data_IF_365312889791
#
_entry.id   IF_365312889791
#
_cell.length_a   1.000
_cell.length_b   1.000
_cell.length_c   1.000
_cell.angle_alpha   90.00
_cell.angle_beta   90.00
_cell.angle_gamma   90.00
#
_symmetry.space_group_name_H-M   'P 1'
#
loop_
_entity.id
_entity.type
_entity.pdbx_description
1 polymer ?
#
# COMPACT_ATOMS: atom_id res chain seq x y z
N UNK A 1 23.92 -2.00 -3.93
CA UNK A 1 22.68 -3.61 -3.31
C UNK A 1 22.52 -4.37 -4.60
N UNK A 2 22.29 -5.74 -3.82
CA UNK A 2 21.49 -6.60 -4.83
C UNK A 2 19.99 -7.31 -3.83
N UNK A 3 18.78 -6.36 -4.19
CA UNK A 3 17.10 -6.49 -3.93
C UNK A 3 16.47 -7.17 -3.98
N UNK A 4 16.15 -7.92 -3.25
CA UNK A 4 14.99 -9.03 -3.57
C UNK A 4 13.64 -8.19 -2.83
N UNK A 5 12.68 -8.22 -3.73
CA UNK A 5 11.36 -7.44 -3.55
C UNK A 5 9.93 -8.43 -3.73
N UNK A 6 9.59 -8.51 -3.07
CA UNK A 6 7.65 -9.38 -2.91
C UNK A 6 6.98 -8.14 -2.64
N UNK A 7 6.29 -8.80 -3.81
CA UNK A 7 5.08 -7.34 -4.01
C UNK A 7 5.71 -6.06 -4.80
N UNK A 8 6.63 -6.31 -5.45
CA UNK A 8 7.63 -5.05 -6.44
C UNK A 8 6.95 -4.65 -7.57
N UNK A 9 5.70 -5.36 -8.22
CA UNK A 9 5.12 -5.11 -9.18
C UNK A 9 3.74 -4.11 -8.74
N UNK A 10 3.25 -3.83 -7.05
CA UNK A 10 2.12 -3.48 -6.82
C UNK A 10 2.61 -1.98 -6.63
N UNK A 11 1.42 -1.11 -6.08
CA UNK A 11 1.35 -0.01 -6.33
C UNK A 11 3.02 0.63 -5.56
N UNK A 12 2.86 0.55 -3.99
CA UNK A 12 4.55 0.94 -3.13
C UNK A 12 5.51 0.67 -3.99
N UNK A 13 5.00 -1.01 -4.21
CA UNK A 13 6.67 -1.56 -4.65
C UNK A 13 6.59 -0.58 -6.11
N UNK A 14 6.17 -0.11 -7.01
CA UNK A 14 6.61 0.45 -8.16
C UNK A 14 7.78 1.70 -7.55
N UNK A 15 6.85 2.05 -6.70
CA UNK A 15 7.35 3.47 -6.00
C UNK A 15 8.77 3.52 -5.74
N UNK A 16 8.94 2.49 -4.71
CA UNK A 16 10.15 1.66 -4.11
C UNK A 16 11.61 1.12 -4.86
N UNK A 17 10.49 0.59 -6.16
CA UNK A 17 12.01 0.01 -7.16
C UNK A 17 12.16 1.51 -7.69
N UNK A 18 11.51 2.14 -7.90
CA UNK A 18 12.18 3.69 -8.82
C UNK A 18 13.13 4.25 -8.07
N UNK A 19 12.63 4.64 -6.37
CA UNK A 19 14.21 4.97 -5.67
C UNK A 19 15.08 4.24 -5.33
N UNK A 20 14.68 3.11 -5.38
CA UNK A 20 16.29 2.03 -5.21
C UNK A 20 17.02 2.01 -6.60
N UNK A 21 16.42 2.28 -8.22
CA UNK A 21 17.09 2.35 -9.08
C UNK A 21 18.17 3.64 -8.84
N UNK A 22 17.68 4.91 -8.61
CA UNK A 22 18.10 5.93 -8.60
C UNK A 22 19.22 6.26 -7.68
N UNK A 23 18.68 5.37 -6.85
CA UNK A 23 19.91 4.89 -5.29
C UNK A 23 21.14 4.40 -6.03
N UNK A 24 21.01 3.66 -7.52
CA UNK A 24 22.06 2.65 -8.15
C UNK A 24 22.03 0.94 -7.59
N UNK A 25 20.49 0.43 -7.11
CA UNK A 25 20.78 -0.80 -6.66
C UNK A 25 20.07 -1.50 -7.87
N UNK A 26 20.44 -2.90 -7.52
CA UNK A 26 19.93 -3.57 -8.35
C UNK A 26 18.94 -4.42 -7.71
N UNK A 27 17.59 -4.51 -8.44
CA UNK A 27 16.52 -5.22 -7.65
C UNK A 27 16.19 -6.37 -8.97
N UNK A 28 15.65 -7.33 -7.49
CA UNK A 28 14.58 -8.98 -8.11
C UNK A 28 13.57 -8.22 -7.77
N UNK A 29 12.67 -8.60 -8.83
CA UNK A 29 10.82 -8.81 -8.57
C UNK A 29 10.08 -10.36 -8.77
N UNK A 30 10.57 -11.44 -8.13
CA UNK A 30 9.40 -12.17 -8.82
C UNK A 30 7.81 -11.89 -8.53
N UNK A 31 7.12 -12.26 -9.31
CA UNK A 31 5.95 -11.96 -10.19
C UNK A 31 5.12 -13.53 -10.60
N UNK A 32 3.79 -13.53 -10.67
CA UNK A 32 3.10 -14.92 -10.88
C UNK A 32 3.07 -14.70 -12.30
N UNK A 33 2.60 -13.39 -12.94
CA UNK A 33 2.90 -12.98 -14.52
C UNK A 33 3.41 -11.91 -14.78
N UNK A 34 4.12 -12.01 -15.58
CA UNK A 34 5.18 -10.88 -16.03
C UNK A 34 4.76 -9.58 -16.56
N UNK A 35 3.42 -9.38 -17.09
CA UNK A 35 2.33 -8.39 -17.25
C UNK A 35 2.12 -7.66 -16.37
N UNK A 36 1.96 -8.01 -14.85
CA UNK A 36 1.97 -7.13 -13.39
C UNK A 36 2.53 -5.83 -13.79
N UNK A 37 4.03 -6.61 -14.04
CA UNK A 37 5.52 -6.03 -14.04
C UNK A 37 5.41 -5.18 -14.93
N UNK A 38 4.96 -4.66 -15.75
CA UNK A 38 5.06 -3.87 -16.97
C UNK A 38 5.53 -2.84 -16.46
N UNK A 39 5.21 -2.20 -15.72
CA UNK A 39 5.38 -0.63 -15.38
C UNK A 39 6.91 -0.70 -14.58
N UNK A 40 7.56 -2.00 -14.32
CA UNK A 40 8.95 -2.14 -13.87
C UNK A 40 10.07 -1.81 -14.91
N UNK A 41 9.43 -2.72 -16.55
CA UNK A 41 10.30 -3.10 -17.51
C UNK A 41 11.46 -1.81 -18.11
N UNK A 42 10.61 -0.47 -17.49
CA UNK A 42 11.49 0.87 -18.44
C UNK A 42 12.85 0.97 -17.36
N UNK A 43 12.22 0.41 -16.52
CA UNK A 43 13.67 0.47 -14.88
C UNK A 43 15.00 0.12 -15.24
N UNK A 44 16.07 0.71 -15.56
CA UNK A 44 17.23 -0.41 -15.20
C UNK A 44 18.15 -0.74 -14.00
N UNK A 45 18.74 -1.84 -14.39
CA UNK A 45 18.95 -2.69 -13.42
C UNK A 45 17.92 -3.36 -11.97
N UNK A 46 16.72 -3.40 -12.91
CA UNK A 46 15.13 -4.37 -12.45
C UNK A 46 14.99 -5.71 -13.18
N UNK A 47 15.70 -7.28 -12.67
CA UNK A 47 14.87 -8.09 -13.31
C UNK A 47 13.42 -8.29 -12.86
N UNK A 48 12.75 -9.17 -13.61
CA UNK A 48 11.69 -9.35 -13.50
C UNK A 48 11.53 -11.19 -13.73
N UNK A 49 11.18 -11.82 -12.19
CA UNK A 49 11.38 -13.00 -12.63
C UNK A 49 10.14 -14.02 -12.52
N UNK A 50 9.40 -14.25 -13.82
CA UNK A 50 7.82 -15.04 -13.68
C UNK A 50 8.04 -16.05 -12.91
N UNK A 51 7.60 -16.36 -11.57
CA UNK A 51 7.71 -17.23 -10.58
C UNK A 51 6.81 -17.12 -9.79
N UNK A 52 6.32 -18.71 -8.55
CA UNK A 52 5.33 -18.51 -7.81
C UNK A 52 6.53 -18.45 -6.69
N UNK A 53 6.38 -17.16 -5.98
CA UNK A 53 7.63 -17.03 -4.62
C UNK A 53 6.63 -17.61 -3.34
N UNK A 54 5.48 -18.65 -3.73
CA UNK A 54 5.23 -19.19 -2.30
C UNK A 54 6.15 -20.33 -2.38
N UNK A 55 6.86 -20.51 -3.00
CA UNK A 55 7.81 -22.04 -2.66
C UNK A 55 8.94 -21.82 -2.12
N UNK A 56 9.01 -22.40 -1.13
CA UNK A 56 10.40 -21.98 -0.41
C UNK A 56 11.75 -21.87 -1.44
N UNK A 57 11.84 -23.57 -1.88
CA UNK A 57 12.91 -23.59 -2.48
C UNK A 57 13.56 -22.56 -3.58
N UNK A 58 12.62 -22.00 -4.51
CA UNK A 58 12.37 -21.19 -5.31
C UNK A 58 12.48 -19.62 -4.82
N UNK A 59 11.81 -19.22 -3.51
CA UNK A 59 12.24 -18.34 -2.88
C UNK A 59 13.62 -18.02 -2.46
N UNK A 60 14.15 -19.37 -1.71
CA UNK A 60 15.89 -19.49 -1.30
C UNK A 60 16.84 -19.16 -2.42
N UNK A 61 16.55 -19.65 -3.39
CA UNK A 61 17.16 -19.24 -4.93
C UNK A 61 17.30 -18.05 -5.45
N UNK A 62 16.14 -17.40 -5.12
CA UNK A 62 16.29 -16.20 -5.65
C UNK A 62 17.19 -15.02 -4.48
N UNK A 63 17.11 -15.39 -3.38
CA UNK A 63 17.13 -14.63 -2.11
C UNK A 63 18.96 -15.03 -1.84
N UNK A 64 19.13 -16.01 -2.85
CA UNK A 64 21.03 -15.95 -2.68
C UNK A 64 21.63 -15.47 -3.52
N UNK A 65 22.81 -14.58 -2.69
CA UNK A 65 23.63 -13.33 -3.05
C UNK A 65 22.91 -11.84 -2.61
N UNK A 66 21.79 -11.94 -2.23
CA UNK A 66 20.91 -10.47 -1.84
C UNK A 66 21.20 -9.87 -0.75
N UNK A 67 21.77 -8.77 -0.70
CA UNK A 67 21.94 -8.26 0.92
C UNK A 67 20.86 -7.71 1.36
N UNK A 68 19.18 -7.46 0.91
CA UNK A 68 18.54 -7.70 1.49
C UNK A 68 17.77 -8.06 0.75
N UNK A 69 15.99 -7.97 1.80
CA UNK A 69 14.50 -8.54 1.03
C UNK A 69 13.57 -7.97 1.85
N UNK A 70 12.80 -7.22 0.80
CA UNK A 70 11.69 -6.33 1.17
C UNK A 70 10.60 -6.86 1.20
N UNK A 71 9.50 -7.36 1.51
CA UNK A 71 8.60 -8.17 1.47
C UNK A 71 7.03 -6.71 1.67
N UNK A 72 6.58 -6.53 0.79
CA UNK A 72 5.62 -5.48 0.42
C UNK A 72 3.97 -6.56 0.37
N UNK A 73 3.93 -8.03 0.41
CA UNK A 73 3.45 -8.63 0.21
C UNK A 73 2.04 -8.16 1.05
N UNK A 74 0.66 -7.68 0.93
CA UNK A 74 -0.42 -7.43 1.55
C UNK A 74 -1.95 -7.73 0.46
N UNK A 75 -2.81 -7.88 1.02
CA UNK A 75 -4.29 -7.50 0.55
C UNK A 75 -4.89 -7.14 1.20
N UNK A 76 -6.15 -6.32 0.57
CA UNK A 76 -7.66 -6.17 1.56
C UNK A 76 -8.99 -6.68 1.23
N UNK A 77 -8.16 -7.88 0.76
CA UNK A 77 -9.86 -8.92 0.58
C UNK A 77 -9.06 -10.33 0.21
N UNK A 78 -9.17 -11.57 0.55
CA UNK A 78 -9.26 -12.99 0.11
C UNK A 78 -8.15 -13.65 1.32
N UNK A 79 -7.54 -14.30 1.00
CA UNK A 79 -6.86 -15.14 1.94
C UNK A 79 -5.78 -14.67 2.89
N UNK A 80 -6.21 -13.72 3.49
CA UNK A 80 -5.44 -13.26 4.50
C UNK A 80 -4.11 -13.84 5.43
N UNK A 81 -4.35 -14.96 5.95
CA UNK A 81 -3.55 -15.29 6.22
C UNK A 81 -2.07 -16.58 5.29
N UNK A 82 -2.45 -16.52 4.20
CA UNK A 82 -1.83 -16.72 3.58
C UNK A 82 -0.78 -15.86 2.95
N UNK A 83 -1.25 -14.59 2.60
CA UNK A 83 -0.46 -13.43 2.14
C UNK A 83 -0.17 -12.71 3.49
N UNK A 84 -0.40 -12.79 4.44
CA UNK A 84 0.44 -12.02 5.55
C UNK A 84 1.09 -12.59 6.53
N UNK A 85 0.79 -14.16 6.58
CA UNK A 85 1.95 -15.38 7.67
C UNK A 85 2.19 -15.68 7.36
N UNK A 86 1.67 -16.68 6.35
CA UNK A 86 2.51 -18.01 5.71
C UNK A 86 3.31 -17.66 4.21
N UNK A 87 2.97 -16.19 4.18
CA UNK A 87 4.09 -15.97 2.73
C UNK A 87 5.86 -15.30 3.74
N UNK A 88 5.17 -14.83 4.95
CA UNK A 88 5.92 -13.77 5.58
C UNK A 88 6.78 -15.23 6.02
N UNK A 89 6.40 -15.62 6.90
CA UNK A 89 7.19 -16.87 7.31
C UNK A 89 8.44 -17.60 6.12
N UNK A 90 7.95 -17.58 5.17
CA UNK A 90 8.57 -18.55 3.71
C UNK A 90 9.52 -17.77 3.70
N UNK A 91 8.98 -15.78 3.13
CA UNK A 91 10.45 -15.13 2.88
C UNK A 91 11.03 -15.14 3.91
N UNK A 92 10.89 -15.49 5.35
CA UNK A 92 11.67 -15.10 6.40
C UNK A 92 12.89 -16.42 6.34
N UNK A 93 12.30 -17.87 6.51
CA UNK A 93 13.08 -18.83 5.67
C UNK A 93 14.24 -19.02 4.65
N UNK A 94 13.39 -18.47 3.59
CA UNK A 94 14.76 -18.19 2.76
C UNK A 94 15.42 -17.06 2.81
N UNK A 95 15.20 -16.30 3.48
CA UNK A 95 16.42 -15.01 3.82
C UNK A 95 17.16 -15.73 5.23
N UNK A 96 17.45 -16.76 5.46
CA UNK A 96 17.90 -17.71 6.94
C UNK A 96 18.65 -18.88 6.06
N UNK A 97 17.88 -19.35 5.05
CA UNK A 97 18.83 -20.21 4.11
C UNK A 97 19.68 -19.61 3.30
N UNK A 98 19.67 -18.42 2.68
CA UNK A 98 19.84 -18.01 1.87
C UNK A 98 21.48 -17.15 2.12
N UNK A 99 21.54 -16.86 4.19
CA UNK A 99 22.16 -16.28 4.81
C UNK A 99 22.08 -14.32 4.64
N UNK A 100 21.17 -14.05 3.96
CA UNK A 100 20.76 -12.67 4.09
C UNK A 100 19.98 -12.33 5.32
N UNK A 101 20.72 -11.30 5.98
CA UNK A 101 20.69 -10.92 7.44
C UNK A 101 18.85 -9.63 7.12
N UNK A 102 19.58 -8.59 6.09
CA UNK A 102 18.86 -7.55 6.22
C UNK A 102 17.36 -7.92 5.80
N UNK A 103 16.25 -7.19 6.46
CA UNK A 103 14.95 -7.46 5.86
C UNK A 103 13.89 -6.41 6.25
N UNK A 104 13.34 -5.75 5.40
CA UNK A 104 12.42 -4.46 5.87
C UNK A 104 10.54 -5.76 5.55
N UNK A 105 9.97 -5.05 6.23
CA UNK A 105 8.99 -5.12 5.79
C UNK A 105 7.61 -4.48 5.92
N UNK A 106 6.17 -4.33 5.05
CA UNK A 106 5.72 -3.48 4.91
C UNK A 106 4.62 -4.19 6.13
N UNK A 107 4.19 -3.89 7.04
CA UNK A 107 3.08 -4.00 8.28
C UNK A 107 1.92 -3.28 7.52
N UNK A 108 0.71 -2.51 8.49
CA UNK A 108 -0.38 -1.56 8.24
C UNK A 108 -0.39 -0.89 9.81
N UNK A 109 -0.64 0.26 9.94
CA UNK A 109 -1.28 1.13 11.00
C UNK A 109 -2.24 0.47 11.75
N UNK A 110 -2.56 0.47 12.99
CA UNK A 110 -3.40 -0.69 13.47
C UNK A 110 -3.71 -2.09 13.45
N UNK A 111 -2.33 -2.74 13.12
CA UNK A 111 -2.25 -4.42 12.91
C UNK A 111 -2.12 -4.81 14.82
N UNK A 112 -2.93 -5.30 14.72
CA UNK A 112 -2.79 -5.85 16.42
C UNK A 112 -3.83 -7.17 16.78
N UNK A 113 -3.07 -7.57 17.60
CA UNK A 113 -3.75 -9.18 17.78
C UNK A 113 -4.96 -9.45 18.45
N UNK A 114 -5.61 -8.19 19.02
CA UNK A 114 -6.84 -8.22 19.37
C UNK A 114 -7.82 -7.15 18.19
N UNK A 115 -7.29 -6.80 17.21
CA UNK A 115 -7.90 -5.82 16.13
C UNK A 115 -9.58 -6.86 15.99
N UNK A 116 -10.27 -5.76 15.73
CA UNK A 116 -11.42 -5.77 15.30
C UNK A 116 -11.54 -6.89 13.90
N UNK A 117 -11.00 -6.78 13.21
CA UNK A 117 -10.52 -7.32 11.17
C UNK A 117 -9.88 -8.60 11.60
N UNK A 118 -9.88 -9.39 10.35
CA UNK A 118 -8.95 -10.46 10.22
C UNK A 118 -7.95 -9.66 9.91
N UNK A 119 -7.75 -8.70 8.62
CA UNK A 119 -6.92 -7.70 7.93
C UNK A 119 -5.86 -7.51 9.22
N UNK A 120 -6.11 -6.69 10.21
CA UNK A 120 -5.40 -6.67 11.66
C UNK A 120 -4.60 -7.47 12.20
N UNK A 121 -5.57 -8.38 12.85
CA UNK A 121 -5.03 -9.41 13.14
C UNK A 121 -3.84 -10.09 12.50
N UNK A 122 -3.92 -10.49 11.28
CA UNK A 122 -3.14 -11.46 10.05
C UNK A 122 -2.15 -10.32 9.97
N UNK A 123 -1.73 -9.07 9.92
CA UNK A 123 -0.79 -8.19 10.07
C UNK A 123 -0.59 -8.02 10.85
N UNK A 124 -0.52 -8.30 11.90
CA UNK A 124 0.20 -8.37 13.42
C UNK A 124 0.42 -9.17 13.91
N UNK A 125 0.29 -10.78 13.11
CA UNK A 125 0.77 -11.83 13.42
C UNK A 125 2.11 -12.13 12.54
N UNK A 126 1.95 -11.51 11.01
CA UNK A 126 3.45 -11.29 10.36
C UNK A 126 4.25 -10.56 11.07
N UNK A 127 3.74 -9.47 11.53
CA UNK A 127 4.78 -8.32 12.65
C UNK A 127 5.46 -9.45 13.39
N UNK A 128 5.09 -10.42 14.59
CA UNK A 128 4.86 -10.86 15.29
C UNK A 128 6.68 -11.64 14.50
N UNK A 129 6.19 -12.68 13.66
CA UNK A 129 7.16 -13.82 12.73
C UNK A 129 8.18 -12.98 12.49
N UNK A 130 8.35 -11.72 12.32
CA UNK A 130 9.22 -10.99 11.77
C UNK A 130 10.10 -10.86 12.74
N UNK A 131 9.80 -9.84 14.42
CA UNK A 131 10.05 -9.75 15.37
C UNK A 131 10.91 -10.85 15.66
N UNK A 132 10.51 -11.99 15.63
CA UNK A 132 11.18 -13.70 16.02
C UNK A 132 11.99 -14.17 15.33
N UNK A 133 11.97 -13.68 14.08
CA UNK A 133 12.89 -14.13 13.06
C UNK A 133 14.65 -14.39 13.25
N UNK A 134 14.73 -13.06 14.45
CA UNK A 134 16.69 -12.59 14.52
C UNK A 134 16.98 -12.00 13.86
N UNK A 135 16.66 -11.53 12.71
CA UNK A 135 16.67 -10.69 11.19
C UNK A 135 17.22 -9.57 11.63
N UNK A 136 17.94 -9.20 10.85
CA UNK A 136 18.06 -7.33 11.10
C UNK A 136 17.03 -6.59 10.26
N UNK A 137 15.60 -6.61 11.09
CA UNK A 137 14.26 -6.29 10.31
C UNK A 137 14.45 -4.63 10.35
N UNK A 138 13.77 -4.07 9.58
CA UNK A 138 12.37 -2.85 9.59
C UNK A 138 10.86 -3.25 9.78
N UNK A 139 10.22 -2.83 10.20
CA UNK A 139 8.92 -2.94 10.21
C UNK A 139 8.24 -1.63 9.75
N UNK A 140 7.59 -1.28 8.52
CA UNK A 140 6.97 -0.02 8.56
C UNK A 140 5.41 -0.37 8.40
N UNK A 141 4.62 0.59 9.62
CA UNK A 141 3.22 0.33 9.76
C UNK A 141 2.17 1.68 9.02
N UNK A 142 2.67 1.49 7.76
CA UNK A 142 1.89 2.59 7.03
C UNK A 142 0.38 3.17 7.28
N UNK A 143 0.09 4.01 7.33
CA UNK A 143 -1.44 4.64 7.31
C UNK A 143 -2.11 4.48 5.75
N UNK A 144 -3.21 4.72 5.18
CA UNK A 144 -3.72 4.88 4.07
C UNK A 144 -2.49 5.30 2.88
N UNK A 145 -1.79 4.32 2.12
CA UNK A 145 -0.93 5.09 1.66
C UNK A 145 -1.56 5.90 0.06
N UNK A 146 -1.44 6.79 -0.21
CA UNK A 146 -2.33 7.75 -1.41
C UNK A 146 -1.26 7.86 -2.21
N UNK A 147 -1.52 8.28 -3.65
CA UNK A 147 -0.55 8.69 -4.46
C UNK A 147 -0.93 8.25 -6.32
N UNK A 148 -0.38 8.59 -7.26
CA UNK A 148 -0.29 8.01 -8.64
C UNK A 148 -0.67 6.63 -8.54
N UNK A 149 -2.27 6.21 -9.09
CA UNK A 149 -2.27 4.99 -8.93
C UNK A 149 -2.49 4.08 -7.82
N UNK A 150 -2.75 4.86 -6.55
CA UNK A 150 -3.50 4.40 -5.11
C UNK A 150 -4.86 3.98 -5.49
N UNK A 151 -5.49 2.45 -4.60
CA UNK A 151 -6.49 1.96 -5.03
C UNK A 151 -7.95 2.50 -4.00
N UNK A 152 -7.52 4.25 -3.12
CA UNK A 152 -8.44 5.07 -2.48
C UNK A 152 -8.90 6.16 -2.85
N UNK A 153 -8.10 6.90 -3.00
CA UNK A 153 -8.27 7.79 -3.25
C UNK A 153 -8.70 7.99 -4.77
N UNK A 154 -8.22 7.23 -5.86
CA UNK A 154 -8.95 6.93 -7.28
C UNK A 154 -9.78 6.00 -7.36
N UNK A 155 -10.42 5.23 -6.35
CA UNK A 155 -11.63 4.72 -6.62
C UNK A 155 -12.69 5.77 -5.96
N UNK A 156 -12.69 6.51 -5.42
CA UNK A 156 -13.52 8.03 -4.92
C UNK A 156 -13.79 8.49 -5.84
N UNK A 157 -12.65 8.71 -6.44
CA UNK A 157 -12.91 9.46 -7.49
C UNK A 157 -13.04 8.90 -8.61
N UNK A 158 -13.23 8.15 -9.23
CA UNK A 158 -14.08 7.13 -9.99
C UNK A 158 -15.47 7.14 -9.45
N UNK A 159 -15.34 6.76 -8.29
CA UNK A 159 -16.85 6.45 -8.41
C UNK A 159 -18.06 7.60 -8.30
N UNK A 160 -17.05 8.98 -8.20
CA UNK A 160 -17.82 10.00 -8.14
C UNK A 160 -17.92 10.55 -9.72
N UNK A 161 -17.24 10.36 -10.29
CA UNK A 161 -17.03 10.48 -12.13
C UNK A 161 -18.27 9.31 -12.42
N UNK A 162 -18.36 8.62 -12.36
CA UNK A 162 -19.75 7.19 -12.44
C UNK A 162 -20.95 7.86 -12.33
N UNK A 163 -21.50 8.77 -11.01
CA UNK A 163 -22.54 9.10 -10.31
C UNK A 163 -23.74 9.71 -11.26
N UNK A 164 -24.69 9.64 -11.75
CA UNK A 164 -25.75 10.32 -12.19
C UNK A 164 -25.61 11.86 -11.68
N UNK A 165 -26.04 12.87 -12.63
CA UNK A 165 -26.10 14.26 -11.86
C UNK A 165 -27.45 13.95 -10.57
N UNK A 166 -27.21 14.73 -9.42
CA UNK A 166 -28.31 15.11 -8.65
C UNK A 166 -28.28 13.75 -7.60
N UNK A 167 -27.82 12.64 -8.01
CA UNK A 167 -28.07 11.79 -6.84
C UNK A 167 -26.56 11.66 -5.76
N UNK A 168 -26.97 11.67 -4.55
CA UNK A 168 -25.80 11.60 -3.64
C UNK A 168 -25.35 10.86 -3.48
N UNK A 169 -23.98 10.58 -3.22
CA UNK A 169 -22.52 10.25 -3.24
C UNK A 169 -22.94 9.07 -1.49
N UNK A 170 -23.29 7.86 -1.17
CA UNK A 170 -23.50 7.81 0.14
C UNK A 170 -22.20 6.97 0.62
N UNK A 171 -21.74 7.40 1.66
CA UNK A 171 -20.56 7.18 1.98
C UNK A 171 -20.81 6.46 3.43
N UNK A 172 -20.47 4.69 3.26
CA UNK A 172 -20.02 3.95 4.90
C UNK A 172 -19.11 4.34 5.74
N UNK A 173 -19.04 4.36 6.75
CA UNK A 173 -18.18 4.88 7.37
C UNK A 173 -17.56 6.11 7.09
N UNK A 174 -18.52 7.44 6.79
CA UNK A 174 -18.35 8.42 6.62
C UNK A 174 -17.40 9.36 7.90
N UNK A 175 -17.38 8.89 9.03
CA UNK A 175 -16.84 9.53 10.73
C UNK A 175 -15.61 8.62 10.68
N UNK A 176 -15.14 7.89 10.16
CA UNK A 176 -13.37 6.95 10.36
C UNK A 176 -12.68 7.62 10.13
N UNK A 177 -11.57 7.86 11.24
CA UNK A 177 -10.22 8.49 11.04
C UNK A 177 -9.28 8.02 10.35
N UNK A 178 -8.42 8.68 9.36
CA UNK A 178 -7.09 8.34 8.45
C UNK A 178 -5.96 9.31 8.62
N UNK A 179 -5.26 8.78 8.57
CA UNK A 179 -3.80 9.81 8.50
C UNK A 179 -3.14 9.54 7.46
N UNK A 180 -3.12 10.20 5.92
CA UNK A 180 -2.94 9.34 4.61
C UNK A 180 -1.40 9.67 4.58
N UNK A 181 -0.68 8.83 4.43
CA UNK A 181 0.94 9.06 4.11
C UNK A 181 1.41 9.31 2.66
N UNK A 182 1.96 9.72 2.03
CA UNK A 182 2.35 9.79 0.45
C UNK A 182 3.47 8.37 0.09
N UNK A 183 3.02 7.83 -0.75
CA UNK A 183 3.53 6.73 -1.58
C UNK A 183 5.24 7.05 -1.61
N UNK A 184 5.59 8.07 -1.84
CA UNK A 184 6.96 8.82 -1.87
C UNK A 184 7.29 8.81 -0.92
N UNK A 185 6.95 9.15 0.34
CA UNK A 185 7.42 9.00 1.75
C UNK A 185 7.81 7.47 2.26
N UNK A 186 6.67 6.72 2.00
CA UNK A 186 7.19 5.39 2.32
C UNK A 186 7.85 4.69 1.68
N UNK A 187 8.36 4.87 -0.11
CA UNK A 187 9.21 4.57 -0.58
C UNK A 187 10.59 5.39 -0.39
N UNK A 188 10.32 6.55 0.36
CA UNK A 188 11.83 7.13 0.72
C UNK A 188 12.42 6.15 2.34
N UNK A 189 11.02 6.49 3.40
CA UNK A 189 11.60 5.49 4.41
C UNK A 189 11.98 4.29 3.96
N UNK A 190 11.82 3.57 3.16
CA UNK A 190 12.39 2.22 2.95
C UNK A 190 13.74 2.32 2.07
N UNK A 191 13.86 2.65 1.38
CA UNK A 191 14.81 3.02 0.91
C UNK A 191 16.34 3.81 1.94
N UNK A 192 15.67 4.72 2.30
CA UNK A 192 16.32 5.16 3.63
C UNK A 192 16.93 4.45 4.86
N UNK A 193 16.34 3.43 4.85
CA UNK A 193 15.87 2.07 6.03
C UNK A 193 17.11 1.00 5.63
N UNK A 194 17.61 0.58 4.43
CA UNK A 194 18.34 -0.15 3.77
C UNK A 194 19.82 0.06 4.56
N UNK A 195 20.52 1.27 4.67
CA UNK A 195 21.87 1.12 5.16
C UNK A 195 21.38 1.80 6.62
N UNK A 196 20.33 2.23 7.51
CA UNK A 196 20.65 2.85 8.53
C UNK A 196 20.54 1.99 9.84
N UNK A 197 21.40 1.60 10.22
CA UNK A 197 21.85 1.07 11.34
C UNK A 197 20.61 1.37 12.65
N UNK A 198 20.32 2.61 13.12
CA UNK A 198 19.24 2.28 14.14
C UNK A 198 18.18 2.01 13.41
N UNK A 199 17.92 1.49 12.70
CA UNK A 199 16.40 1.13 11.85
C UNK A 199 16.01 -0.23 12.15
N UNK A 200 17.32 -1.35 12.86
CA UNK A 200 17.46 -2.30 12.79
C UNK A 200 16.41 -2.56 13.95
N UNK A 201 15.74 -3.52 14.02
CA UNK A 201 14.95 -4.29 14.82
C UNK A 201 13.94 -3.29 15.27
N UNK A 202 13.66 -2.25 14.66
CA UNK A 202 12.72 -0.98 15.14
C UNK A 202 11.39 -1.39 14.15
N UNK A 203 10.10 -0.96 14.43
CA UNK A 203 8.91 -0.52 13.97
C UNK A 203 8.81 0.64 14.15
N UNK A 204 8.24 1.72 12.63
CA UNK A 204 7.79 2.29 12.44
C UNK A 204 6.30 2.73 12.14
N UNK A 205 5.69 3.73 12.27
CA UNK A 205 4.43 4.22 12.07
C UNK A 205 4.97 5.26 10.68
N UNK A 206 4.14 4.97 9.47
CA UNK A 206 3.88 5.81 8.58
C UNK A 206 2.69 6.58 8.21
N UNK A 207 2.82 7.74 8.59
CA UNK A 207 1.37 8.76 9.12
C UNK A 207 2.05 10.05 8.35
N UNK A 208 0.48 10.65 7.81
CA UNK A 208 0.99 12.16 6.79
C UNK A 208 0.69 12.92 8.41
N UNK A 209 0.95 14.68 7.90
CA UNK A 209 1.21 15.58 8.45
C UNK A 209 -0.67 15.92 9.50
N UNK A 210 -1.56 15.28 8.85
CA UNK A 210 -3.07 15.42 8.63
C UNK A 210 -3.67 14.56 9.06
N UNK A 211 -4.56 14.78 9.81
CA UNK A 211 -5.77 13.94 10.29
C UNK A 211 -6.95 13.99 9.22
N UNK A 212 -7.68 13.22 8.73
CA UNK A 212 -8.98 13.31 8.12
C UNK A 212 -10.43 12.55 8.16
N UNK A 213 -11.51 12.61 8.19
CA UNK A 213 -12.27 12.02 8.40
C UNK A 213 -12.56 11.45 6.93
N UNK A 214 -13.08 10.16 6.62
CA UNK A 214 -13.39 9.55 5.29
C UNK A 214 -14.19 10.55 4.62
N UNK A 215 -15.21 11.15 5.02
CA UNK A 215 -16.49 12.39 4.22
C UNK A 215 -14.96 13.28 3.98
N UNK A 216 -14.39 14.03 5.04
CA UNK A 216 -13.38 14.83 4.44
C UNK A 216 -12.39 14.65 2.98
N UNK A 217 -12.05 13.25 3.40
CA UNK A 217 -10.95 12.86 1.72
C UNK A 217 -11.86 12.77 0.61
N UNK A 218 -13.40 12.33 0.73
CA UNK A 218 -13.76 11.94 -0.31
C UNK A 218 -14.63 13.42 -0.79
N UNK A 219 -14.97 14.49 0.15
CA UNK A 219 -15.45 16.00 -0.22
C UNK A 219 -14.37 16.36 -0.97
N UNK A 220 -12.40 16.15 -0.64
CA UNK A 220 -11.82 16.82 -1.21
C UNK A 220 -11.36 16.21 -2.13
N UNK A 221 -11.79 15.05 -2.40
CA UNK A 221 -11.35 14.71 -3.67
C UNK A 221 -12.69 14.97 -4.95
N UNK A 222 -13.42 15.58 -4.66
CA UNK A 222 -14.82 15.83 -4.96
C UNK A 222 -14.24 16.99 -5.74
N UNK A 223 -14.01 18.15 -5.07
CA UNK A 223 -13.25 19.48 -5.06
C UNK A 223 -12.69 19.40 -6.70
N UNK A 224 -11.81 18.11 -6.26
CA UNK A 224 -10.11 18.18 -7.20
C UNK A 224 -10.77 17.86 -8.65
N UNK A 225 -12.00 16.67 -8.43
CA UNK A 225 -13.18 16.29 -9.76
C UNK A 225 -13.83 17.23 -10.58
N UNK A 226 -14.18 18.20 -9.53
CA UNK A 226 -15.08 19.46 -9.88
C UNK A 226 -16.28 19.36 -10.23
N UNK A 227 -16.52 18.19 -8.63
CA UNK A 227 -17.63 17.49 -8.91
C UNK A 227 -18.91 18.07 -7.69
N UNK A 228 -19.53 18.23 -7.54
CA UNK A 228 -20.87 19.32 -6.49
C UNK A 228 -22.01 18.18 -6.01
N UNK A 229 -21.77 16.60 -5.75
CA UNK A 229 -22.82 15.54 -5.16
C UNK A 229 -22.57 15.88 -3.36
N UNK A 230 -23.59 15.76 -3.18
CA UNK A 230 -23.91 15.33 -1.58
C UNK A 230 -23.50 14.64 -0.96
N UNK A 231 -22.71 14.17 -0.22
CA UNK A 231 -22.22 13.17 0.61
C UNK A 231 -23.40 12.85 1.97
N UNK A 232 -23.34 11.78 1.87
CA UNK A 232 -24.44 11.09 2.86
C UNK A 232 -23.93 10.09 4.00
N UNK A 233 -23.56 10.42 4.79
CA UNK A 233 -22.83 9.48 5.80
C UNK A 233 -24.16 8.30 6.26
N UNK A 234 -23.59 6.92 6.45
CA UNK A 234 -24.63 6.10 6.86
C UNK A 234 -24.28 5.70 8.24
N UNK A 235 -25.21 5.72 9.08
CA UNK A 235 -24.90 5.23 10.65
C UNK A 235 -24.26 3.81 10.70
N UNK A 236 -23.14 3.56 11.53
CA UNK A 236 -22.83 2.34 12.05
C UNK A 236 -23.72 1.08 11.78
N UNK A 237 -24.08 0.71 11.78
CA UNK A 237 -25.38 -0.13 11.47
C UNK A 237 -25.77 -0.64 10.17
N UNK A 238 -26.39 0.71 9.31
CA UNK A 238 -26.46 0.85 7.89
C UNK A 238 -25.13 0.44 6.94
N UNK A 239 -24.22 0.79 7.67
CA UNK A 239 -22.77 0.64 7.13
C UNK A 239 -22.37 -0.90 6.72
N UNK A 240 -22.79 -1.86 8.11
CA UNK A 240 -22.59 -3.34 8.15
C UNK A 240 -23.43 -3.69 7.83
N UNK A 241 -24.66 -3.32 7.21
CA UNK A 241 -25.75 -4.09 6.50
C UNK A 241 -25.77 -3.60 4.93
N UNK A 242 -24.93 -3.15 4.86
CA UNK A 242 -24.73 -2.62 3.06
C UNK A 242 -23.47 -3.19 2.59
N UNK A 243 -22.26 -3.21 4.17
CA UNK A 243 -21.34 -4.13 3.51
C UNK A 243 -21.68 -5.63 3.87
N UNK A 244 -22.81 -6.26 4.59
CA UNK A 244 -22.85 -7.87 4.09
C UNK A 244 -23.37 -8.44 2.45
N UNK A 245 -24.27 -7.00 2.04
CA UNK A 245 -24.42 -7.20 0.35
C UNK A 245 -23.96 -6.79 -0.06
N UNK A 246 -22.59 -5.80 -0.15
CA UNK A 246 -21.67 -5.69 -0.85
C UNK A 246 -20.74 -6.53 -1.36
N UNK A 247 -20.61 -7.28 -0.19
CA UNK A 247 -19.26 -8.62 -0.34
C UNK A 247 -19.86 -9.50 -1.56
N UNK A 248 -21.18 -9.65 -2.08
CA UNK A 248 -21.78 -10.56 -3.09
C UNK A 248 -21.37 -10.06 -4.69
N UNK A 249 -20.77 -8.47 -4.40
CA UNK A 249 -20.75 -7.99 -5.64
C UNK A 249 -19.12 -8.14 -6.61
N UNK A 250 -18.94 -8.60 -7.93
CA UNK A 250 -17.93 -8.81 -8.19
C UNK A 250 -16.71 -8.23 -7.83
N UNK A 251 -16.40 -7.09 -7.92
CA UNK A 251 -15.48 -5.84 -7.62
C UNK A 251 -15.75 -5.63 -6.25
N UNK A 252 -16.29 -6.45 -5.55
CA UNK A 252 -16.15 -6.41 -3.66
C UNK A 252 -15.70 -4.75 -3.19
N UNK A 253 -16.42 -4.01 -3.45
CA UNK A 253 -16.45 -2.48 -2.77
C UNK A 253 -16.04 -2.02 -1.58
N UNK A 254 -16.87 -2.77 -0.89
CA UNK A 254 -16.95 -2.50 0.40
C UNK A 254 -16.56 -4.45 1.13
N UNK A 255 -16.40 -4.78 2.01
CA UNK A 255 -16.15 -6.08 2.80
C UNK A 255 -17.13 -6.27 4.14
N UNK A 256 -17.50 -6.97 4.93
CA UNK A 256 -17.49 -6.32 6.49
C UNK A 256 -16.36 -6.75 7.43
N UNK A 257 -14.94 -7.02 6.85
CA UNK A 257 -14.22 -6.95 7.66
C UNK A 257 -12.93 -5.61 7.42
N UNK A 258 -13.21 -4.84 6.28
CA UNK A 258 -13.06 -3.30 5.56
C UNK A 258 -13.52 -2.26 6.70
N UNK A 259 -15.17 -2.83 7.04
CA UNK A 259 -15.93 -2.16 8.27
C UNK A 259 -15.84 -2.22 9.39
N UNK A 260 -15.46 -3.42 9.50
CA UNK A 260 -14.32 -3.70 11.04
C UNK A 260 -13.13 -3.39 10.96
N UNK A 261 -12.47 -3.02 10.03
CA UNK A 261 -11.27 -2.27 10.65
C UNK A 261 -11.36 -0.67 10.72
N UNK A 262 -12.67 -0.36 9.78
CA UNK A 262 -12.92 1.38 9.81
C UNK A 262 -13.20 1.71 11.39
N UNK A 263 -13.69 0.56 11.88
CA UNK A 263 -14.00 1.26 13.69
C UNK A 263 -13.31 1.15 14.54
N UNK A 264 -12.00 1.13 14.00
CA UNK A 264 -10.79 1.66 14.65
C UNK A 264 -10.29 2.94 13.94
N UNK A 265 -9.58 4.03 14.65
CA UNK A 265 -9.16 5.25 13.97
C UNK A 265 -7.42 4.90 13.41
N UNK A 266 -7.46 4.85 12.35
CA UNK A 266 -6.04 4.73 11.34
C UNK A 266 -5.11 6.37 11.75
N UNK A 267 -5.14 6.72 12.80
CA UNK A 267 -4.22 7.39 13.00
C UNK A 267 -2.86 7.61 13.90
N UNK A 268 -2.04 8.16 14.22
CA UNK A 268 -1.08 8.03 15.01
C UNK A 268 -0.33 9.17 15.65
N UNK A 269 0.06 9.07 17.07
CA UNK A 269 1.02 10.45 17.18
C UNK A 269 2.69 10.35 17.34
N UNK A 270 2.87 9.17 16.23
CA UNK A 270 4.12 8.78 16.19
C UNK A 270 5.07 10.18 14.99
N UNK A 271 5.89 10.23 15.38
CA UNK A 271 6.58 11.05 14.32
C UNK A 271 7.24 10.41 13.05
N UNK A 272 7.14 10.58 12.38
CA UNK A 272 7.44 10.79 10.99
C UNK A 272 9.43 10.06 11.36
N UNK A 273 10.02 8.56 10.16
CA UNK A 273 11.24 8.61 10.59
C UNK A 273 12.32 9.85 10.78
N UNK A 274 12.91 10.30 11.23
CA UNK A 274 13.89 11.22 11.44
C UNK A 274 14.77 10.57 9.90
N UNK A 275 15.22 9.87 9.61
CA UNK A 275 16.16 9.37 8.50
C UNK A 275 15.70 9.43 6.81
N UNK A 276 14.28 9.49 7.36
CA UNK A 276 13.18 9.49 5.94
C UNK A 276 13.04 10.56 5.41
N UNK A 277 12.93 11.85 6.66
CA UNK A 277 12.61 13.52 6.43
C UNK A 277 11.45 13.63 7.12
N UNK A 278 10.87 14.53 6.09
CA UNK A 278 9.35 15.14 6.57
C UNK A 278 7.98 14.39 5.82
N UNK A 279 7.12 13.99 6.37
CA UNK A 279 5.77 13.28 5.63
C UNK A 279 5.47 14.47 4.75
N UNK A 280 4.61 14.18 3.51
CA UNK A 280 4.43 15.60 2.89
C UNK A 280 2.93 15.41 3.13
N UNK A 281 2.12 16.59 2.86
CA UNK A 281 0.93 16.69 2.60
C UNK A 281 -0.04 16.20 1.81
N UNK A 282 -1.09 15.99 2.03
CA UNK A 282 -2.33 15.24 0.83
C UNK A 282 -2.43 16.16 -0.21
N UNK A 283 -2.49 17.58 0.37
CA UNK A 283 -2.76 18.67 -0.46
C UNK A 283 -1.70 19.22 -1.53
N UNK A 284 -0.30 18.43 -1.30
CA UNK A 284 0.57 19.00 -1.82
C UNK A 284 0.82 18.20 -3.38
N UNK A 285 0.67 16.96 -2.98
CA UNK A 285 0.52 15.67 -3.81
C UNK A 285 -0.80 15.25 -5.03
N UNK A 286 -2.09 15.34 -4.06
CA UNK A 286 -2.94 14.73 -4.82
C UNK A 286 -3.76 15.72 -5.78
N UNK A 287 -3.56 17.01 -5.69
CA UNK A 287 -3.85 17.58 -7.09
C UNK A 287 -3.09 17.44 -8.32
N UNK A 288 -1.86 16.84 -8.45
CA UNK A 288 -1.44 16.22 -9.83
C UNK A 288 -1.86 15.33 -9.90
N UNK A 289 -2.24 14.48 -9.79
CA UNK A 289 -2.87 13.12 -10.12
C UNK A 289 -4.24 13.18 -9.84
N UNK A 290 -5.48 13.47 -9.30
CA UNK A 290 -7.08 13.23 -9.06
C UNK A 290 -7.64 14.49 -9.81
N UNK A 291 -6.49 15.81 -10.19
CA UNK A 291 -7.17 16.65 -11.06
C UNK A 291 -7.53 16.28 -12.08
N UNK A 292 -8.55 17.33 -12.85
CA UNK A 292 -9.29 17.12 -14.32
C UNK A 292 -8.00 17.43 -14.78
N UNK A 293 -7.30 18.08 -15.30
CA UNK A 293 -6.15 18.18 -15.77
C UNK A 293 -5.03 17.23 -15.81
N UNK A 294 -4.88 16.65 -14.96
CA UNK A 294 -4.25 15.59 -15.19
C UNK A 294 -4.46 14.14 -15.57
N UNK A 295 -6.14 14.04 -15.53
CA UNK A 295 -6.61 12.98 -16.05
C UNK A 295 -6.87 13.37 -17.93
N UNK A 296 -6.58 14.50 -17.81
CA UNK A 296 -6.79 14.78 -19.30
C UNK A 296 -4.91 14.41 -19.72
N UNK A 297 -3.97 14.95 -19.39
CA UNK A 297 -2.39 15.19 -19.63
C UNK A 297 -2.44 13.23 -19.97
N UNK A 298 -3.05 12.05 -19.21
CA UNK A 298 -2.90 11.10 -18.99
C UNK A 298 -4.00 10.38 -20.55
N UNK A 299 -5.11 11.16 -21.07
CA UNK A 299 -5.04 10.75 -22.13
C UNK A 299 -4.35 11.44 -23.49
N UNK A 300 -3.94 12.35 -23.25
CA UNK A 300 -3.57 13.27 -24.62
C UNK A 300 -2.39 12.48 -25.23
N UNK A 301 -1.11 11.71 -24.99
CA UNK A 301 -0.67 10.74 -25.48
C UNK A 301 -1.50 9.94 -26.47
N UNK A 302 -2.44 9.62 -26.38
CA UNK A 302 -3.47 8.50 -27.10
C UNK A 302 -4.50 9.68 -27.57
N UNK A 303 -4.88 10.43 -27.49
CA UNK A 303 -5.35 11.15 -28.67
C UNK A 303 -4.87 11.64 -29.62
N UNK A 304 -3.51 11.69 -29.29
CA UNK A 304 -2.52 12.50 -30.55
C UNK A 304 -2.37 11.29 -31.39
N UNK A 305 -2.15 10.22 -30.92
CA UNK A 305 -2.37 8.92 -31.86
C UNK A 305 -3.27 8.08 -32.53
N UNK A 306 -4.97 8.56 -31.91
CA UNK A 306 -5.89 8.62 -32.77
C UNK A 306 -6.10 10.00 -33.35
N UNK A 307 -5.62 11.24 -33.34
CA UNK A 307 -5.67 11.87 -35.17
C UNK A 307 -6.53 12.89 -34.32
N UNK A 308 -7.48 13.13 -33.39
CA UNK A 308 -8.21 14.29 -32.91
C UNK A 308 -8.04 15.51 -32.20
#
# INVERSE_FOLDING_TARGET
MNILILGGSGFVGRAICSKLVAAGHSITVPTRKRDNARALFPLPSVTVEEVDASDLATLTRLAIGKDAVINLLGILNGNFERIHVTLTETAIAACKAAGVARYLHMSALGASVDGPSQYQKTKARGEALVRESGLDFTIFAPSVIFGRGDSFLNKFAQMVSLLPPLVPMVLPGASAQFQPVSVDDVARAFVAALDDESSFRQRYELVGPKVYTLKALVAYVMVLAHDKHMIIGLPGFATSMLASVLQFVPTQPLTPDNVKSMSVANVSSATFPAFAGTATALEDVAPGYLGREAIVDEFAPARERAGH
#
